data_IF_096482808454
#
_entry.id   IF_096482808454
#
_cell.length_a   1.000
_cell.length_b   1.000
_cell.length_c   1.000
_cell.angle_alpha   90.00
_cell.angle_beta   90.00
_cell.angle_gamma   90.00
#
_symmetry.space_group_name_H-M   'P 1'
#
loop_
_entity.id
_entity.type
_entity.pdbx_description
1 polymer ?
#
# COMPACT_ATOMS: atom_id res chain seq x y z
N UNK A 1 1.66 37.20 26.99
CA UNK A 1 1.85 36.25 26.14
C UNK A 1 2.54 35.09 26.24
N UNK A 2 1.85 33.61 26.85
CA UNK A 2 2.93 32.74 26.95
C UNK A 2 2.25 31.53 26.07
N UNK A 3 3.83 31.78 25.51
CA UNK A 3 3.92 30.69 24.76
C UNK A 3 4.32 29.67 25.28
N UNK A 4 2.87 28.39 25.15
CA UNK A 4 2.67 27.12 25.13
C UNK A 4 3.22 26.48 24.30
N UNK A 5 4.82 25.63 24.72
CA UNK A 5 5.53 24.69 24.27
C UNK A 5 3.95 23.24 23.64
N UNK A 6 4.27 23.39 22.81
CA UNK A 6 3.00 22.30 21.82
C UNK A 6 3.72 20.97 21.96
N UNK A 7 3.88 19.98 23.37
CA UNK A 7 4.48 18.97 22.90
C UNK A 7 3.64 17.73 22.73
N UNK A 8 2.53 18.47 21.76
CA UNK A 8 1.52 17.72 21.57
C UNK A 8 1.54 16.64 19.75
N UNK A 9 2.90 17.01 19.08
CA UNK A 9 3.05 16.95 17.90
C UNK A 9 3.26 15.08 17.37
N UNK A 10 3.65 14.32 18.71
CA UNK A 10 4.29 13.06 17.61
C UNK A 10 2.69 11.81 17.47
N UNK A 11 1.86 12.11 18.93
CA UNK A 11 0.40 11.08 18.32
C UNK A 11 -0.42 11.13 17.57
N UNK A 12 -0.35 12.31 16.51
CA UNK A 12 -1.59 12.28 15.92
C UNK A 12 -0.87 11.53 14.88
N UNK A 13 0.23 11.57 13.39
CA UNK A 13 0.65 10.84 12.92
C UNK A 13 0.21 9.48 13.02
N UNK A 14 0.45 9.12 14.03
CA UNK A 14 0.24 7.50 14.41
C UNK A 14 -1.23 7.36 14.14
N UNK A 15 -2.07 7.58 14.52
CA UNK A 15 -3.62 7.30 14.94
C UNK A 15 -3.99 7.56 13.26
N UNK A 16 -3.43 8.69 12.44
CA UNK A 16 -4.03 8.44 10.94
C UNK A 16 -2.98 7.78 9.91
N UNK A 17 -2.12 7.49 10.04
CA UNK A 17 -1.33 6.39 9.31
C UNK A 17 -2.16 5.03 10.01
N UNK A 18 -2.41 4.72 10.80
CA UNK A 18 -2.90 3.31 12.04
C UNK A 18 -5.04 3.64 10.98
N UNK A 19 -5.43 4.54 10.78
CA UNK A 19 -6.82 4.63 10.17
C UNK A 19 -6.35 4.54 8.58
N UNK A 20 -5.60 4.97 7.71
CA UNK A 20 -4.85 4.51 6.61
C UNK A 20 -4.84 2.57 6.42
N UNK A 21 -3.76 2.10 7.42
CA UNK A 21 -3.45 0.94 7.20
C UNK A 21 -4.91 0.22 7.22
N UNK A 22 -6.09 0.26 8.70
CA UNK A 22 -7.63 -0.15 8.46
C UNK A 22 -8.19 0.06 7.61
N UNK A 23 -8.24 1.11 6.93
CA UNK A 23 -8.92 1.13 5.73
C UNK A 23 -8.52 0.32 4.35
N UNK A 24 -7.11 0.52 4.12
CA UNK A 24 -6.42 -0.12 2.63
C UNK A 24 -6.71 -1.58 3.16
N UNK A 25 -6.68 -2.05 4.11
CA UNK A 25 -6.86 -3.48 4.80
C UNK A 25 -8.15 -4.25 4.20
N UNK A 26 -8.88 -3.29 4.82
CA UNK A 26 -10.66 -3.38 4.50
C UNK A 26 -10.99 -3.56 3.23
N UNK A 27 -10.56 -2.77 1.98
CA UNK A 27 -10.77 -2.29 0.80
C UNK A 27 -10.01 -3.73 0.25
N UNK A 28 -8.70 -3.98 0.52
CA UNK A 28 -7.93 -5.30 -0.05
C UNK A 28 -8.38 -6.38 0.14
N UNK A 29 -9.25 -6.59 1.45
CA UNK A 29 -10.03 -7.59 1.94
C UNK A 29 -11.08 -7.74 1.00
N UNK A 30 -12.04 -6.64 1.06
CA UNK A 30 -13.73 -6.68 0.34
C UNK A 30 -12.81 -6.50 -0.90
N UNK A 31 -12.31 -6.50 -1.93
CA UNK A 31 -12.14 -5.81 -3.17
C UNK A 31 -11.95 -7.82 -3.32
N UNK A 32 -10.55 -8.57 -2.75
CA UNK A 32 -10.62 -9.77 -3.10
C UNK A 32 -11.94 -11.19 -2.94
N UNK A 33 -12.92 -10.59 -1.74
CA UNK A 33 -14.01 -11.49 -1.55
C UNK A 33 -15.01 -11.09 -2.73
N UNK A 34 -15.10 -9.85 -3.00
CA UNK A 34 -16.09 -9.84 -4.32
C UNK A 34 -15.28 -9.76 -5.70
N UNK A 35 -13.94 -9.72 -6.06
CA UNK A 35 -13.33 -10.62 -6.84
C UNK A 35 -14.29 -12.01 -7.51
N UNK A 36 -14.73 -11.31 -8.68
CA UNK A 36 -15.84 -13.22 -9.28
C UNK A 36 -15.02 -14.31 -9.52
N UNK A 37 -15.78 -14.66 -8.58
CA UNK A 37 -15.13 -16.15 -7.95
C UNK A 37 -15.15 -17.09 -9.30
N UNK A 38 -15.78 -16.57 -10.40
CA UNK A 38 -15.66 -17.64 -11.58
C UNK A 38 -14.10 -17.87 -12.20
N UNK A 39 -13.50 -17.27 -11.93
CA UNK A 39 -11.73 -17.35 -12.41
C UNK A 39 -11.13 -17.78 -11.50
N UNK A 40 -10.58 -18.84 -11.21
CA UNK A 40 -9.43 -19.31 -9.95
C UNK A 40 -7.83 -18.55 -10.12
N UNK A 41 -7.56 -17.78 -11.11
CA UNK A 41 -6.10 -17.45 -11.10
C UNK A 41 -6.68 -15.86 -11.87
N UNK A 42 -7.61 -14.56 -11.38
CA UNK A 42 -7.86 -13.86 -10.94
C UNK A 42 -6.76 -12.81 -10.45
N UNK A 43 -6.10 -12.27 -10.93
CA UNK A 43 -5.49 -10.72 -10.02
C UNK A 43 -6.14 -10.63 -8.54
N UNK A 44 -4.95 -10.77 -7.88
CA UNK A 44 -5.62 -9.79 -6.34
C UNK A 44 -5.69 -8.51 -6.55
N UNK A 45 -6.96 -8.00 -5.99
CA UNK A 45 -6.77 -6.91 -5.59
C UNK A 45 -5.77 -6.28 -5.09
N UNK A 46 -4.91 -5.38 -5.31
CA UNK A 46 -4.19 -4.33 -4.84
C UNK A 46 -4.62 -2.63 -4.63
N UNK A 47 -4.41 -2.70 -3.66
CA UNK A 47 -4.68 -1.03 -2.97
C UNK A 47 -3.43 -0.28 -2.42
N UNK A 48 -3.29 0.87 -3.31
CA UNK A 48 -2.11 1.96 -3.26
C UNK A 48 -2.48 2.79 -1.59
N UNK A 49 -2.10 2.76 -0.77
CA UNK A 49 -2.09 3.79 0.46
C UNK A 49 -1.31 4.72 0.49
N UNK A 50 -1.30 5.67 0.72
CA UNK A 50 -0.47 6.39 0.83
C UNK A 50 -0.79 7.60 2.10
N UNK A 51 0.04 7.92 2.61
CA UNK A 51 0.72 8.84 4.09
C UNK A 51 1.86 9.99 3.66
N UNK A 52 1.36 11.15 3.82
CA UNK A 52 2.39 12.41 4.13
C UNK A 52 1.95 12.84 5.56
N UNK A 53 3.43 12.19 5.83
CA UNK A 53 3.76 12.28 7.61
C UNK A 53 3.73 14.65 7.63
N UNK A 54 4.06 14.57 8.71
CA UNK A 54 4.35 16.40 8.83
C UNK A 54 5.86 16.84 8.57
N UNK A 55 6.56 16.04 8.41
CA UNK A 55 8.64 16.05 7.84
C UNK A 55 8.12 16.20 6.53
N UNK A 56 6.82 15.75 5.59
CA UNK A 56 6.68 15.87 4.33
C UNK A 56 7.59 14.56 3.79
N UNK A 57 7.69 13.77 4.20
CA UNK A 57 7.59 11.80 3.75
C UNK A 57 6.64 11.44 4.06
N UNK A 58 6.59 11.07 2.28
CA UNK A 58 5.24 10.39 1.90
C UNK A 58 5.63 8.93 1.84
N UNK A 59 4.70 7.72 2.35
CA UNK A 59 4.46 6.66 2.74
C UNK A 59 3.37 5.82 1.90
N UNK A 60 4.49 5.64 0.69
CA UNK A 60 3.55 4.38 -0.16
C UNK A 60 3.07 3.28 0.37
N UNK A 61 1.84 2.46 0.28
CA UNK A 61 1.78 1.06 0.96
C UNK A 61 1.01 0.75 0.23
N UNK A 62 1.45 -0.39 -1.22
CA UNK A 62 1.23 -1.75 -1.89
C UNK A 62 0.55 -2.43 -1.08
N UNK A 63 -0.48 -2.55 -0.71
CA UNK A 63 -1.13 -3.56 0.26
C UNK A 63 -2.58 -4.77 -0.58
N UNK A 64 -2.29 -6.04 -0.50
CA UNK A 64 -2.76 -6.79 -1.05
C UNK A 64 -2.88 -8.11 -0.26
N UNK A 65 -4.10 -9.04 -0.53
CA UNK A 65 -4.42 -10.18 0.29
C UNK A 65 -4.11 -11.47 -0.82
N UNK A 66 -2.71 -12.22 -1.18
CA UNK A 66 -2.57 -13.15 -1.66
C UNK A 66 -3.16 -14.68 -0.47
N UNK A 67 -3.77 -15.59 -1.07
CA UNK A 67 -4.90 -16.04 -1.58
C UNK A 67 -6.49 -15.64 -0.77
N UNK A 68 -7.65 -15.45 -0.96
CA UNK A 68 -8.78 -15.57 -0.67
C UNK A 68 -9.22 -15.38 1.03
N UNK A 69 -8.92 -16.56 0.97
CA UNK A 69 -8.68 -17.68 2.13
C UNK A 69 -7.83 -17.27 3.10
N UNK A 70 -6.42 -16.31 3.10
CA UNK A 70 -5.71 -15.98 3.77
C UNK A 70 -5.70 -14.94 4.58
N UNK A 71 -5.57 -15.05 6.12
CA UNK A 71 -6.05 -14.29 7.31
C UNK A 71 -5.72 -12.97 7.45
N UNK A 72 -4.42 -12.99 6.96
CA UNK A 72 -3.84 -11.40 6.86
C UNK A 72 -3.34 -10.60 5.28
N UNK A 73 -3.68 -9.61 5.21
CA UNK A 73 -3.43 -8.46 4.42
C UNK A 73 -1.80 -8.17 4.67
N UNK A 74 -1.37 -8.46 3.43
CA UNK A 74 0.10 -7.74 3.09
C UNK A 74 0.40 -6.64 2.29
N UNK A 75 1.76 -5.98 2.87
CA UNK A 75 2.04 -4.69 2.39
C UNK A 75 3.30 -4.25 1.78
N UNK A 76 3.98 -3.84 0.56
CA UNK A 76 4.89 -2.87 -0.05
C UNK A 76 4.77 -1.73 0.97
N UNK A 77 6.28 -1.10 1.55
CA UNK A 77 6.40 0.00 1.88
C UNK A 77 7.36 1.16 0.80
N UNK A 78 6.98 1.89 0.23
CA UNK A 78 7.83 2.98 -0.46
C UNK A 78 8.47 3.96 0.37
N UNK A 79 9.30 4.91 0.61
CA UNK A 79 9.10 5.98 1.28
C UNK A 79 9.95 7.02 0.12
N UNK A 80 9.18 8.54 0.73
CA UNK A 80 9.88 9.24 -0.79
C UNK A 80 9.68 10.76 0.40
N UNK A 81 11.24 11.44 0.42
CA UNK A 81 11.66 12.44 0.94
C UNK A 81 10.86 13.87 0.55
N UNK A 82 9.97 14.70 -0.09
CA UNK A 82 9.54 15.65 -0.57
C UNK A 82 10.12 16.71 -0.45
N UNK A 83 10.88 16.94 0.33
CA UNK A 83 12.06 17.90 0.58
C UNK A 83 12.96 17.46 -0.34
N UNK A 84 13.39 16.53 -1.16
CA UNK A 84 14.14 16.75 -2.23
C UNK A 84 13.27 16.63 -3.56
N UNK A 85 13.85 17.48 -4.06
CA UNK A 85 13.12 17.87 -5.65
C UNK A 85 13.03 16.46 -5.87
N UNK A 86 14.12 15.77 -6.78
CA UNK A 86 14.61 14.26 -7.05
C UNK A 86 13.24 13.38 -6.86
N UNK A 87 13.16 13.53 -5.44
CA UNK A 87 11.99 12.35 -5.02
C UNK A 87 10.83 13.00 -4.78
N UNK A 88 10.46 14.08 -5.08
CA UNK A 88 9.17 14.79 -4.82
C UNK A 88 8.74 14.42 -6.42
N UNK A 89 9.35 14.78 -7.30
CA UNK A 89 9.30 14.47 -8.84
C UNK A 89 8.87 13.47 -9.13
N UNK A 90 9.79 11.96 -8.54
CA UNK A 90 9.73 11.12 -8.48
C UNK A 90 8.53 10.33 -8.16
N UNK A 91 7.78 10.35 -7.00
CA UNK A 91 6.50 10.49 -6.41
C UNK A 91 5.50 11.04 -6.98
N UNK A 92 4.95 12.12 -7.74
CA UNK A 92 4.40 12.96 -7.97
C UNK A 92 3.94 11.97 -9.96
N UNK A 93 5.18 11.33 -10.33
CA UNK A 93 5.68 10.94 -11.42
C UNK A 93 5.25 9.85 -11.38
N UNK A 94 5.20 8.48 -10.10
CA UNK A 94 4.64 7.48 -9.89
C UNK A 94 2.77 7.71 -9.66
N UNK A 95 2.86 8.78 -8.95
CA UNK A 95 0.59 8.94 -8.83
C UNK A 95 0.27 9.45 -10.34
N UNK A 96 1.02 9.76 -11.00
CA UNK A 96 0.68 10.32 -12.25
C UNK A 96 0.28 8.91 -13.02
N UNK A 97 1.42 8.16 -12.86
CA UNK A 97 1.04 6.55 -13.66
C UNK A 97 0.61 5.23 -13.13
N UNK A 98 -0.36 6.05 -11.72
CA UNK A 98 -0.41 4.99 -10.83
C UNK A 98 -1.46 4.00 -11.65
N UNK A 99 -2.04 4.12 -12.24
CA UNK A 99 -2.87 2.84 -12.87
C UNK A 99 -1.85 2.11 -13.41
N UNK A 100 -1.11 2.53 -14.08
CA UNK A 100 -0.12 1.90 -15.33
C UNK A 100 1.08 1.10 -14.55
N UNK A 101 1.18 2.01 -13.29
CA UNK A 101 1.80 1.20 -11.85
C UNK A 101 1.41 -0.27 -11.33
N UNK A 102 0.02 -0.05 -10.89
CA UNK A 102 -0.33 -0.81 -9.79
C UNK A 102 -0.87 -2.04 -11.46
N UNK A 103 -0.87 -2.06 -12.53
CA UNK A 103 -0.98 -3.39 -13.73
C UNK A 103 0.27 -3.76 -13.33
N UNK A 104 0.99 -3.23 -13.54
CA UNK A 104 2.76 -4.19 -13.70
C UNK A 104 3.02 -4.79 -12.19
N UNK A 105 2.92 -3.85 -11.26
CA UNK A 105 2.92 -4.32 -10.13
C UNK A 105 2.05 -5.66 -9.44
N UNK A 106 0.92 -5.56 -9.74
CA UNK A 106 0.01 -6.81 -9.90
C UNK A 106 0.27 -7.65 -10.68
N UNK A 107 0.83 -7.88 -11.60
CA UNK A 107 1.26 -8.85 -12.42
C UNK A 107 2.88 -9.48 -12.25
N UNK A 108 3.57 -8.09 -11.41
CA UNK A 108 4.65 -8.91 -10.69
C UNK A 108 4.23 -9.73 -9.20
N UNK A 109 3.26 -9.17 -8.59
CA UNK A 109 2.90 -9.84 -7.25
C UNK A 109 2.41 -11.67 -7.77
N UNK A 110 1.17 -11.73 -9.32
CA UNK A 110 0.74 -12.62 -9.68
C UNK A 110 1.70 -13.67 -9.88
N UNK A 111 3.76 -13.18 -11.04
CA UNK A 111 4.03 -13.66 -11.46
C UNK A 111 4.87 -14.69 -10.12
N UNK A 112 5.42 -13.47 -9.00
CA UNK A 112 5.81 -14.28 -7.99
C UNK A 112 5.10 -15.03 -7.02
N UNK A 113 3.94 -15.70 -6.75
CA UNK A 113 3.20 -16.25 -6.00
C UNK A 113 2.89 -17.46 -6.78
N UNK A 114 3.13 -17.40 -7.83
CA UNK A 114 2.85 -18.81 -9.24
C UNK A 114 4.54 -19.87 -8.80
N UNK A 115 5.87 -18.98 -8.73
CA UNK A 115 6.76 -19.28 -8.28
C UNK A 115 7.35 -19.62 -6.85
N UNK A 116 6.49 -19.20 -5.84
CA UNK A 116 6.41 -19.63 -4.70
C UNK A 116 6.10 -20.78 -4.07
N UNK A 117 4.86 -21.41 -5.19
CA UNK A 117 4.02 -22.14 -4.66
C UNK A 117 4.52 -23.53 -5.55
N UNK A 118 5.27 -23.15 -6.87
CA UNK A 118 6.15 -24.34 -7.50
C UNK A 118 7.26 -24.80 -6.53
N UNK A 119 7.41 -24.13 -5.44
CA UNK A 119 8.77 -24.56 -4.79
C UNK A 119 8.68 -25.39 -3.46
N UNK A 120 6.89 -25.38 -3.12
CA UNK A 120 6.44 -26.03 -2.18
C UNK A 120 5.76 -27.23 -2.61
N UNK A 121 5.60 -27.44 -3.55
CA UNK A 121 5.22 -28.80 -4.38
C UNK A 121 6.81 -29.80 -5.08
N UNK A 122 7.55 -29.13 -4.57
CA UNK A 122 9.02 -30.43 -4.79
C UNK A 122 9.56 -30.41 -3.60
#
# INVERSE_FOLDING_TARGET
MEVRSHEGGRRNNQSDQNQMFLQGSCLARLGNVLRKTSEPNSDPVVITAIFIDRELFAHEYLMYQPPSEAKKVLYHEEVFDLTQPIQAFKFVFQLYNLVSRVIEDSARLGRSSLSRLSELDS
#
